data_IF_305192578032
#
_entry.id   IF_305192578032
#
_cell.length_a   1.000
_cell.length_b   1.000
_cell.length_c   1.000
_cell.angle_alpha   90.00
_cell.angle_beta   90.00
_cell.angle_gamma   90.00
#
_symmetry.space_group_name_H-M   'P 1'
#
loop_
_entity.id
_entity.type
_entity.pdbx_description
1 polymer ?
#
# COMPACT_ATOMS: atom_id res chain seq x y z
N UNK A 1 7.58 -13.21 -19.21
CA UNK A 1 6.48 -12.72 -18.74
C UNK A 1 7.27 -10.85 -18.93
N UNK A 2 6.26 -10.77 -19.88
CA UNK A 2 6.56 -8.92 -19.89
C UNK A 2 5.59 -7.95 -19.01
N UNK A 3 6.08 -7.41 -18.17
CA UNK A 3 5.76 -6.25 -17.47
C UNK A 3 5.14 -4.76 -18.24
N UNK A 4 4.36 -4.40 -18.47
CA UNK A 4 4.33 -3.07 -19.32
C UNK A 4 5.28 -2.52 -18.13
N UNK A 5 5.68 -1.92 -19.14
CA UNK A 5 6.69 -0.80 -18.77
C UNK A 5 6.33 0.55 -17.76
N UNK A 6 4.65 0.89 -18.73
CA UNK A 6 4.05 1.90 -18.50
C UNK A 6 3.82 1.54 -17.23
N UNK A 7 3.08 0.08 -16.71
CA UNK A 7 2.67 0.06 -15.39
C UNK A 7 3.49 0.21 -14.63
N UNK A 8 4.83 -0.04 -14.61
CA UNK A 8 5.78 -0.45 -13.73
C UNK A 8 6.24 1.23 -13.38
N UNK A 9 6.30 1.71 -14.35
CA UNK A 9 6.27 3.43 -14.62
C UNK A 9 5.55 4.40 -13.54
N UNK A 10 3.81 3.86 -14.07
CA UNK A 10 3.10 4.40 -13.21
C UNK A 10 2.57 4.02 -11.71
N UNK A 11 3.33 2.69 -11.71
CA UNK A 11 2.78 2.06 -10.05
C UNK A 11 3.90 2.38 -9.30
N UNK A 12 5.00 2.81 -9.63
CA UNK A 12 6.31 3.15 -9.33
C UNK A 12 6.06 4.58 -8.52
N UNK A 13 5.86 5.14 -9.49
CA UNK A 13 5.61 7.10 -9.44
C UNK A 13 4.65 6.89 -8.57
N UNK A 14 3.80 6.18 -8.65
CA UNK A 14 2.72 6.51 -7.63
C UNK A 14 2.81 6.10 -6.29
N UNK A 15 3.50 5.02 -6.23
CA UNK A 15 3.43 4.06 -4.26
C UNK A 15 4.41 4.56 -4.03
N UNK A 16 5.28 5.42 -4.36
CA UNK A 16 6.72 5.38 -4.22
C UNK A 16 6.81 6.97 -3.66
N UNK A 17 6.48 8.23 -4.78
CA UNK A 17 6.73 9.46 -4.96
C UNK A 17 4.96 10.27 -4.83
N UNK A 18 3.74 9.50 -4.65
CA UNK A 18 2.44 10.20 -4.26
C UNK A 18 2.30 11.05 -5.62
N UNK A 19 2.93 10.76 -6.68
CA UNK A 19 2.69 11.72 -7.80
C UNK A 19 1.80 10.71 -9.29
N UNK A 20 0.95 10.93 -9.98
CA UNK A 20 0.52 10.27 -11.15
C UNK A 20 1.54 11.01 -12.25
N UNK A 21 1.83 9.95 -12.94
CA UNK A 21 2.48 10.28 -14.01
C UNK A 21 1.48 10.29 -15.37
N UNK A 22 -0.20 9.32 -14.95
CA UNK A 22 -0.66 8.61 -16.31
C UNK A 22 -0.86 9.84 -17.82
N UNK A 23 -1.28 10.84 -16.80
CA UNK A 23 -1.47 11.83 -18.03
C UNK A 23 -0.08 12.28 -19.14
N UNK A 24 0.90 12.10 -18.81
CA UNK A 24 1.92 13.13 -19.35
C UNK A 24 2.48 11.52 -19.91
N UNK A 25 1.68 10.38 -20.47
CA UNK A 25 2.23 9.62 -21.08
C UNK A 25 2.03 9.74 -22.63
N UNK A 26 0.67 10.19 -22.95
CA UNK A 26 0.57 11.07 -24.12
C UNK A 26 0.38 12.17 -24.61
N UNK A 27 0.37 13.34 -23.68
CA UNK A 27 0.73 14.53 -23.64
C UNK A 27 1.34 15.23 -22.73
N UNK A 28 1.93 16.78 -22.05
CA UNK A 28 2.04 16.84 -20.96
C UNK A 28 1.06 17.37 -20.04
N UNK A 29 1.20 16.79 -18.98
CA UNK A 29 -0.01 16.97 -18.05
C UNK A 29 -0.86 18.34 -17.78
N UNK A 30 -2.12 18.15 -17.63
CA UNK A 30 -3.02 19.73 -18.21
C UNK A 30 -2.97 20.57 -16.83
N UNK A 31 -2.79 20.18 -15.73
CA UNK A 31 -2.91 20.71 -14.23
C UNK A 31 -1.73 20.59 -13.33
N UNK A 32 -0.69 19.54 -14.40
CA UNK A 32 0.25 20.00 -12.89
C UNK A 32 1.72 20.12 -13.92
N UNK A 33 2.88 19.78 -13.43
CA UNK A 33 4.29 20.47 -14.04
C UNK A 33 4.92 19.38 -14.58
N UNK A 34 3.97 17.99 -15.06
CA UNK A 34 5.00 16.88 -15.62
C UNK A 34 4.53 17.11 -16.87
N UNK A 35 5.79 16.64 -18.06
CA UNK A 35 5.97 16.63 -19.08
C UNK A 35 6.04 15.54 -19.57
N UNK A 36 5.80 15.22 -21.52
CA UNK A 36 5.65 13.43 -21.94
C UNK A 36 7.20 13.45 -21.90
N UNK A 37 8.07 13.89 -22.06
CA UNK A 37 9.56 14.23 -22.37
C UNK A 37 10.13 13.25 -20.63
N UNK A 38 9.48 13.67 -19.43
CA UNK A 38 9.73 13.55 -18.23
C UNK A 38 9.03 11.67 -18.35
N UNK A 39 8.05 12.04 -18.70
CA UNK A 39 7.28 10.41 -18.69
C UNK A 39 8.10 9.25 -19.00
N UNK A 40 8.50 9.61 -20.12
CA UNK A 40 9.00 8.58 -21.16
C UNK A 40 11.11 8.63 -20.79
N UNK A 41 11.28 9.69 -20.28
CA UNK A 41 12.42 9.22 -19.26
C UNK A 41 12.36 8.51 -18.46
N UNK A 42 11.33 8.71 -17.26
CA UNK A 42 10.73 7.72 -16.33
C UNK A 42 10.95 6.69 -17.01
N UNK A 43 10.28 6.08 -18.06
CA UNK A 43 9.90 4.75 -18.16
C UNK A 43 10.99 4.09 -18.92
N UNK A 44 12.25 5.36 -19.38
CA UNK A 44 13.27 4.45 -19.66
C UNK A 44 14.29 4.01 -18.32
N UNK A 45 13.74 4.39 -17.19
CA UNK A 45 14.86 3.31 -16.24
C UNK A 45 14.03 2.39 -15.99
N UNK A 46 13.04 1.88 -16.38
CA UNK A 46 12.01 0.30 -16.18
C UNK A 46 12.68 -0.17 -17.41
N UNK A 47 13.54 0.23 -18.73
CA UNK A 47 13.06 -0.21 -19.51
C UNK A 47 13.81 -2.14 -19.65
N UNK A 48 14.71 -2.08 -18.84
CA UNK A 48 15.67 -3.40 -19.02
C UNK A 48 15.41 -4.11 -17.50
N UNK A 49 14.29 -3.96 -17.17
CA UNK A 49 13.31 -4.68 -15.76
C UNK A 49 12.52 -5.95 -16.26
N UNK A 50 13.18 -7.14 -16.62
CA UNK A 50 12.52 -8.34 -17.33
C UNK A 50 12.45 -9.31 -15.97
N UNK A 51 11.22 -10.50 -16.67
CA UNK A 51 10.67 -11.37 -15.51
C UNK A 51 10.64 -12.57 -16.21
N UNK A 52 11.89 -13.74 -15.70
CA UNK A 52 11.46 -15.25 -16.41
C UNK A 52 11.02 -15.88 -14.53
N UNK A 53 9.89 -16.88 -14.88
CA UNK A 53 9.85 -17.75 -14.01
C UNK A 53 10.90 -18.68 -13.66
N UNK A 54 10.70 -18.71 -12.35
CA UNK A 54 11.83 -19.85 -11.63
C UNK A 54 12.16 -21.20 -11.57
N UNK A 55 12.68 -21.62 -10.66
CA UNK A 55 12.47 -23.33 -10.63
C UNK A 55 11.12 -23.95 -9.97
N UNK A 56 10.62 -22.87 -8.92
CA UNK A 56 9.83 -23.12 -8.03
C UNK A 56 8.16 -23.06 -8.82
N UNK A 57 6.91 -23.32 -8.27
CA UNK A 57 5.63 -23.42 -8.88
C UNK A 57 5.41 -21.96 -8.31
N UNK A 58 4.96 -21.14 -9.49
CA UNK A 58 4.19 -19.70 -8.91
C UNK A 58 6.19 -18.87 -8.65
N UNK A 59 7.48 -18.74 -8.50
CA UNK A 59 8.37 -17.78 -8.68
C UNK A 59 8.92 -17.49 -9.70
N UNK A 60 8.71 -15.92 -9.11
CA UNK A 60 8.79 -14.92 -10.46
C UNK A 60 10.20 -14.47 -10.05
N UNK A 61 11.44 -14.57 -11.22
CA UNK A 61 12.71 -13.81 -10.74
C UNK A 61 12.72 -12.84 -11.61
N UNK A 62 13.00 -11.36 -10.74
CA UNK A 62 13.16 -10.25 -11.74
C UNK A 62 14.46 -10.17 -11.94
N UNK A 63 15.39 -9.71 -13.09
CA UNK A 63 16.15 -9.47 -13.02
C UNK A 63 16.74 -8.14 -14.41
N UNK A 64 18.22 -7.49 -14.30
CA UNK A 64 18.10 -6.62 -15.20
C UNK A 64 18.66 -7.22 -17.10
N UNK A 65 18.47 -7.01 -17.79
CA UNK A 65 19.05 -7.04 -19.20
C UNK A 65 19.89 -5.87 -19.63
N UNK A 66 21.09 -6.07 -19.78
CA UNK A 66 22.32 -5.32 -20.42
C UNK A 66 21.54 -4.63 -21.56
N UNK A 67 20.91 -4.38 -22.07
CA UNK A 67 19.99 -3.57 -23.12
C UNK A 67 19.31 -3.17 -23.54
N UNK A 68 18.54 -2.71 -23.60
CA UNK A 68 17.06 -1.96 -23.65
C UNK A 68 16.38 -0.70 -23.21
N UNK A 69 15.60 -0.19 -24.25
CA UNK A 69 15.46 1.62 -24.63
C UNK A 69 13.84 1.73 -24.82
N UNK A 70 13.34 2.24 -25.07
CA UNK A 70 11.69 2.69 -24.98
C UNK A 70 11.79 4.07 -25.58
N UNK A 71 11.10 3.55 -26.36
CA UNK A 71 10.98 5.01 -27.93
C UNK A 71 9.80 5.97 -26.99
N UNK A 72 10.00 7.47 -26.99
CA UNK A 72 9.11 8.17 -26.88
C UNK A 72 7.90 8.18 -27.50
N UNK A 73 6.83 8.17 -27.52
CA UNK A 73 5.71 7.92 -28.71
C UNK A 73 5.57 9.15 -29.51
N UNK A 74 6.28 10.27 -29.46
CA UNK A 74 5.52 11.36 -30.28
C UNK A 74 7.15 11.42 -31.14
N UNK A 75 8.17 11.04 -30.80
CA UNK A 75 9.80 11.44 -31.02
C UNK A 75 10.24 10.17 -31.93
N UNK A 76 9.73 8.50 -31.39
CA UNK A 76 10.54 7.78 -31.81
C UNK A 76 12.09 7.56 -31.89
N UNK A 77 12.02 8.22 -30.71
CA UNK A 77 13.93 7.96 -30.16
C UNK A 77 13.45 7.74 -28.76
N UNK A 78 14.26 6.85 -28.08
CA UNK A 78 14.62 6.55 -26.06
C UNK A 78 14.46 7.95 -25.88
N UNK A 79 14.28 8.98 -24.79
CA UNK A 79 14.60 9.50 -23.62
C UNK A 79 15.83 8.71 -23.01
N UNK A 80 16.69 10.10 -22.36
CA UNK A 80 17.73 9.22 -21.59
C UNK A 80 17.21 9.38 -20.23
N UNK A 81 17.36 8.62 -19.66
CA UNK A 81 16.64 7.57 -18.50
C UNK A 81 16.59 8.53 -17.18
N UNK A 82 15.84 9.06 -16.68
CA UNK A 82 15.64 9.67 -15.56
C UNK A 82 14.84 10.00 -14.49
N UNK A 83 15.12 10.00 -13.36
CA UNK A 83 13.70 9.86 -12.32
C UNK A 83 13.05 11.58 -12.63
N UNK A 84 11.69 11.51 -11.69
CA UNK A 84 10.97 12.96 -12.42
C UNK A 84 11.35 14.29 -12.24
N UNK A 85 12.03 14.58 -11.54
CA UNK A 85 13.48 15.51 -11.19
C UNK A 85 14.48 15.50 -10.90
N UNK A 86 15.23 14.24 -11.55
CA UNK A 86 16.35 13.75 -11.49
C UNK A 86 17.26 14.64 -12.13
N UNK A 87 18.26 13.74 -12.27
CA UNK A 87 19.61 14.13 -14.05
C UNK A 87 19.38 13.01 -14.83
N UNK A 88 19.48 13.36 -15.93
CA UNK A 88 19.82 12.15 -16.54
C UNK A 88 20.59 10.93 -16.55
N UNK A 89 20.58 10.06 -16.97
CA UNK A 89 21.80 9.10 -17.16
C UNK A 89 22.08 9.30 -18.82
N UNK A 90 23.16 9.14 -19.11
CA UNK A 90 23.49 9.17 -20.52
C UNK A 90 22.96 7.45 -21.22
N UNK A 91 22.21 7.64 -22.31
CA UNK A 91 21.86 5.99 -22.70
C UNK A 91 22.81 4.61 -22.65
N UNK A 92 23.72 4.90 -22.91
CA UNK A 92 25.21 3.94 -22.43
C UNK A 92 26.00 3.64 -21.38
N UNK A 93 25.30 4.79 -20.09
CA UNK A 93 25.69 4.55 -19.06
C UNK A 93 25.95 2.79 -18.51
N UNK A 94 26.76 2.81 -18.25
CA UNK A 94 27.21 1.09 -17.47
C UNK A 94 26.31 0.53 -15.87
N UNK A 95 25.94 1.63 -15.84
CA UNK A 95 25.68 1.66 -13.91
C UNK A 95 23.86 0.72 -14.14
N UNK A 96 23.34 0.34 -13.47
CA UNK A 96 21.85 0.03 -13.27
C UNK A 96 21.06 1.35 -13.29
N UNK A 97 20.24 1.14 -13.83
CA UNK A 97 19.29 2.02 -14.17
C UNK A 97 18.31 1.94 -12.81
N UNK A 98 17.88 0.65 -12.16
CA UNK A 98 17.35 0.47 -11.48
C UNK A 98 18.16 1.16 -9.89
N UNK A 99 19.31 0.58 -9.80
CA UNK A 99 20.15 1.42 -8.71
C UNK A 99 20.25 2.97 -9.11
N UNK A 100 20.05 3.13 -9.65
CA UNK A 100 20.23 4.91 -9.98
C UNK A 100 19.54 5.22 -9.59
N UNK A 101 17.67 4.98 -9.35
CA UNK A 101 16.45 5.07 -9.48
C UNK A 101 16.37 4.99 -8.17
N UNK A 102 16.95 3.64 -7.40
CA UNK A 102 16.94 3.76 -6.07
C UNK A 102 17.65 4.31 -5.38
N UNK A 103 18.58 4.84 -5.73
CA UNK A 103 19.64 5.68 -5.25
C UNK A 103 18.76 7.07 -5.16
N UNK A 104 18.27 7.75 -6.45
CA UNK A 104 18.01 9.05 -5.88
C UNK A 104 16.55 9.02 -5.16
N UNK A 105 15.35 7.83 -5.15
CA UNK A 105 14.20 7.90 -4.59
C UNK A 105 14.76 7.95 -2.53
N UNK A 106 15.83 7.24 -2.68
CA UNK A 106 16.11 6.94 -1.12
C UNK A 106 17.14 8.20 -0.38
N UNK A 107 16.94 9.12 -1.31
CA UNK A 107 17.80 10.55 -0.92
C UNK A 107 17.28 11.40 -0.13
N UNK A 108 18.05 11.25 0.77
CA UNK A 108 17.75 12.94 2.03
C UNK A 108 16.88 14.10 1.58
N UNK A 109 17.82 14.25 -0.02
CA UNK A 109 17.16 15.22 -1.06
C UNK A 109 16.05 14.97 -1.63
N UNK A 110 15.57 13.68 -1.61
CA UNK A 110 14.09 13.16 -2.57
C UNK A 110 12.86 14.49 -1.66
N UNK A 111 12.16 14.96 -2.53
CA UNK A 111 11.21 16.12 -2.08
C UNK A 111 9.89 15.56 -1.74
N UNK A 112 9.75 14.27 -2.28
CA UNK A 112 8.50 12.83 -2.65
C UNK A 112 8.66 11.86 -1.62
N UNK A 113 9.48 10.67 -1.57
CA UNK A 113 9.80 9.60 -0.91
C UNK A 113 8.99 9.27 0.67
N UNK A 114 9.95 10.41 1.66
CA UNK A 114 9.80 10.55 2.38
C UNK A 114 8.61 11.27 3.32
N UNK A 115 7.91 12.32 2.65
CA UNK A 115 6.47 12.52 2.62
C UNK A 115 5.34 11.91 2.08
N UNK A 116 5.63 10.94 1.34
CA UNK A 116 4.60 9.97 0.70
C UNK A 116 4.57 9.36 2.07
N UNK A 117 5.33 8.46 2.41
CA UNK A 117 5.72 7.39 3.08
C UNK A 117 5.04 8.24 4.64
N UNK A 118 5.26 9.41 5.01
CA UNK A 118 5.30 9.88 6.40
C UNK A 118 3.68 10.11 6.51
N UNK A 119 2.82 10.60 5.53
CA UNK A 119 1.62 11.11 4.71
C UNK A 119 0.65 9.35 4.97
N UNK A 120 1.55 8.74 4.54
CA UNK A 120 0.86 6.89 4.37
C UNK A 120 0.20 6.29 5.72
N UNK A 121 1.81 6.18 6.62
CA UNK A 121 1.79 6.03 8.03
C UNK A 121 0.56 6.89 8.77
N UNK A 122 0.91 7.90 9.05
CA UNK A 122 -0.45 9.12 9.49
C UNK A 122 -1.58 8.23 9.10
N UNK A 123 -2.16 8.59 8.06
CA UNK A 123 -3.38 7.75 7.62
C UNK A 123 -3.31 6.68 7.97
N UNK A 124 -2.84 5.77 8.03
CA UNK A 124 -2.72 4.33 8.69
C UNK A 124 -3.29 4.63 10.14
N UNK A 125 -2.88 5.45 10.95
CA UNK A 125 -3.15 5.79 12.69
C UNK A 125 -3.80 6.38 12.70
N UNK A 126 -4.47 7.59 12.22
CA UNK A 126 -4.93 8.41 12.42
C UNK A 126 -6.50 8.35 11.81
N UNK A 127 -6.76 7.23 10.67
CA UNK A 127 -7.89 6.97 9.60
C UNK A 127 -8.13 8.36 8.56
N UNK A 128 -7.24 9.32 8.57
CA UNK A 128 -6.87 10.38 7.17
C UNK A 128 -5.95 10.58 7.31
N UNK A 129 -5.19 10.80 6.14
CA UNK A 129 -4.07 11.76 5.54
C UNK A 129 -4.38 12.75 6.14
N UNK A 130 -3.33 13.63 6.09
CA UNK A 130 -2.33 15.35 6.12
C UNK A 130 -2.76 16.03 4.13
N UNK A 131 -2.72 15.22 3.72
CA UNK A 131 -3.45 15.14 2.16
C UNK A 131 -4.00 13.55 2.11
N UNK A 132 -5.29 14.30 1.65
CA UNK A 132 -6.54 13.11 1.38
C UNK A 132 -6.70 13.19 0.31
N UNK A 133 -6.70 12.06 -0.93
CA UNK A 133 -6.37 11.02 -0.32
C UNK A 133 -4.95 10.78 -0.71
N UNK A 134 -4.46 9.81 0.54
CA UNK A 134 -2.80 9.78 0.85
C UNK A 134 -2.09 9.47 0.14
N UNK A 135 -2.12 9.33 -1.38
CA UNK A 135 -1.23 9.15 -2.78
C UNK A 135 -1.30 10.12 -3.18
N UNK A 136 -2.23 11.11 -3.08
CA UNK A 136 -2.41 11.96 -3.65
C UNK A 136 -1.50 13.32 -3.37
N UNK A 137 -0.54 13.27 -3.70
CA UNK A 137 0.56 14.48 -3.57
C UNK A 137 0.71 15.82 -4.19
N UNK A 138 -0.51 16.02 -5.02
CA UNK A 138 -0.26 17.37 -6.31
C UNK A 138 -0.24 18.62 -5.56
N UNK A 139 0.34 19.48 -6.43
CA UNK A 139 0.72 20.82 -5.52
C UNK A 139 -0.77 21.39 -5.32
N UNK A 140 -2.20 21.09 -6.33
CA UNK A 140 -3.12 21.12 -6.33
C UNK A 140 -4.31 20.50 -5.14
N UNK A 141 -3.44 19.38 -4.40
CA UNK A 141 -3.97 18.82 -2.94
C UNK A 141 -3.16 18.98 -2.01
N UNK A 142 -3.38 20.49 -1.45
CA UNK A 142 -2.18 20.90 -0.03
C UNK A 142 -2.94 20.13 1.01
N UNK A 143 -1.75 20.17 1.81
CA UNK A 143 -2.37 19.04 3.43
C UNK A 143 -2.76 20.20 4.25
N UNK A 144 -3.66 19.62 4.71
CA UNK A 144 -4.56 20.50 6.09
C UNK A 144 -3.45 21.23 7.06
N UNK A 145 -1.99 20.26 7.00
CA UNK A 145 -1.13 21.52 7.68
C UNK A 145 0.23 20.81 7.42
N UNK A 146 0.35 21.88 6.80
CA UNK A 146 1.45 22.21 5.70
C UNK A 146 2.88 21.52 6.62
N UNK A 147 3.33 22.55 8.02
CA UNK A 147 4.04 22.79 8.62
C UNK A 147 4.42 21.36 9.40
N UNK A 148 3.44 20.56 9.93
CA UNK A 148 3.11 19.51 10.34
C UNK A 148 3.25 18.61 9.60
N UNK A 149 3.53 18.31 8.18
CA UNK A 149 3.70 17.73 6.98
C UNK A 149 5.20 17.46 7.21
N UNK A 150 5.75 18.83 6.67
CA UNK A 150 6.91 19.13 6.79
C UNK A 150 7.90 18.80 8.19
N UNK A 151 7.64 18.93 9.07
CA UNK A 151 8.52 18.57 10.56
C UNK A 151 8.56 17.42 10.67
N UNK A 152 7.08 16.64 10.02
CA UNK A 152 7.54 14.84 10.22
C UNK A 152 8.75 14.56 9.05
N UNK A 153 8.47 14.89 7.86
CA UNK A 153 9.06 14.66 6.29
C UNK A 153 10.52 15.37 6.79
N UNK A 154 10.52 15.96 7.80
CA UNK A 154 12.23 16.36 7.76
C UNK A 154 12.80 15.41 8.97
N UNK A 155 12.17 15.22 9.80
CA UNK A 155 12.25 14.36 10.88
C UNK A 155 12.51 12.76 10.96
N UNK A 156 11.83 12.60 10.35
CA UNK A 156 11.87 10.91 8.83
C UNK A 156 13.05 10.61 8.97
N UNK A 157 13.51 12.18 7.71
CA UNK A 157 14.83 11.85 7.24
C UNK A 157 15.93 12.43 8.40
N UNK A 158 15.98 12.85 9.08
CA UNK A 158 17.04 12.45 9.78
C UNK A 158 17.57 11.29 10.82
N UNK A 159 16.29 10.89 10.87
CA UNK A 159 16.23 9.64 11.35
C UNK A 159 16.40 8.40 10.19
N UNK A 160 16.97 8.66 9.24
CA UNK A 160 17.28 7.88 8.29
C UNK A 160 16.19 6.54 7.81
N UNK A 161 15.05 7.34 7.85
CA UNK A 161 13.80 6.93 7.25
C UNK A 161 13.67 5.29 8.16
N UNK A 162 13.98 5.38 9.36
CA UNK A 162 13.34 4.25 10.56
C UNK A 162 11.60 4.74 10.38
N UNK A 163 11.16 3.67 10.18
CA UNK A 163 9.42 3.51 10.23
C UNK A 163 9.40 3.25 11.43
N UNK A 164 9.97 2.43 12.46
CA UNK A 164 9.33 2.38 13.96
C UNK A 164 9.29 3.53 14.77
N UNK A 165 10.75 4.00 14.27
CA UNK A 165 10.79 5.64 14.92
C UNK A 165 9.59 6.60 14.68
N UNK A 166 9.29 6.88 13.34
CA UNK A 166 7.80 7.56 13.05
C UNK A 166 6.74 7.32 13.49
N UNK A 167 6.32 5.74 13.59
CA UNK A 167 5.67 5.54 13.89
C UNK A 167 5.41 5.87 15.59
N UNK A 168 6.66 5.29 15.98
CA UNK A 168 6.53 5.42 17.46
C UNK A 168 6.46 7.45 18.11
N UNK A 169 6.83 8.46 17.19
CA UNK A 169 6.69 9.76 17.67
C UNK A 169 5.16 9.97 17.33
N UNK A 170 4.65 9.12 16.19
CA UNK A 170 2.76 9.35 15.70
C UNK A 170 2.03 8.95 17.18
N UNK A 171 2.35 7.74 17.55
CA UNK A 171 1.75 6.88 18.42
C UNK A 171 1.73 7.64 19.97
N UNK A 172 2.93 8.04 20.39
CA UNK A 172 3.15 9.13 21.61
C UNK A 172 2.54 10.86 21.36
N UNK A 173 2.37 11.09 20.30
CA UNK A 173 1.79 12.40 20.12
C UNK A 173 0.71 12.85 20.53
N UNK A 174 0.40 14.21 21.45
CA UNK A 174 -0.82 14.86 21.87
C UNK A 174 -2.01 14.30 20.80
N UNK A 175 -1.94 14.45 19.55
CA UNK A 175 -2.89 14.24 18.33
C UNK A 175 -3.43 12.28 18.02
N UNK A 176 -2.59 11.42 18.45
CA UNK A 176 -3.07 10.23 18.52
C UNK A 176 -3.24 10.30 19.72
N UNK A 177 -3.40 10.66 20.96
CA UNK A 177 -3.71 10.59 22.07
C UNK A 177 -5.37 10.99 22.46
N UNK A 178 -5.61 11.62 21.43
CA UNK A 178 -6.79 12.23 21.74
C UNK A 178 -7.99 11.27 21.96
N UNK A 179 -8.51 11.87 23.20
CA UNK A 179 -10.22 10.45 23.29
C UNK A 179 -11.38 11.14 21.67
N UNK A 180 -11.68 9.80 21.21
CA UNK A 180 -12.31 10.02 20.26
C UNK A 180 -13.97 10.37 20.47
N UNK A 181 -14.03 10.72 22.14
CA UNK A 181 -15.60 11.70 22.24
C UNK A 181 -15.32 13.01 21.83
N UNK A 182 -16.71 13.71 21.34
CA UNK A 182 -16.38 14.93 20.47
C UNK A 182 -17.16 15.84 21.43
N UNK A 183 -16.84 17.20 21.19
CA UNK A 183 -18.35 18.08 22.20
C UNK A 183 -18.88 18.55 20.90
N UNK A 184 -20.19 19.59 21.23
CA UNK A 184 -20.91 19.74 20.05
C UNK A 184 -20.35 20.71 18.89
N UNK A 185 -19.31 21.49 19.15
CA UNK A 185 -18.02 22.39 18.39
C UNK A 185 -17.76 21.38 17.37
N UNK A 186 -16.89 20.45 17.88
CA UNK A 186 -16.23 19.81 17.14
C UNK A 186 -16.95 18.92 16.38
N UNK A 187 -17.91 18.01 16.49
CA UNK A 187 -18.50 16.78 16.43
C UNK A 187 -18.27 16.64 14.98
N UNK A 188 -18.17 17.73 14.08
CA UNK A 188 -18.60 17.47 12.73
C UNK A 188 -16.96 17.48 12.22
N UNK A 189 -15.88 17.39 13.13
CA UNK A 189 -14.25 17.83 12.36
C UNK A 189 -13.88 16.08 12.12
N UNK A 190 -13.70 16.44 10.38
CA UNK A 190 -13.17 15.19 10.11
C UNK A 190 -11.81 15.01 9.63
N UNK A 191 -11.42 16.11 9.94
CA UNK A 191 -9.74 16.57 8.71
C UNK A 191 -8.81 17.28 9.76
N UNK A 192 -8.87 18.18 10.83
CA UNK A 192 -7.83 19.01 11.78
C UNK A 192 -7.66 17.97 13.31
N UNK A 193 -8.29 16.97 13.27
CA UNK A 193 -7.76 16.14 14.45
C UNK A 193 -7.98 16.73 15.61
N UNK A 194 -9.08 17.65 15.51
CA UNK A 194 -9.39 17.95 17.26
C UNK A 194 -9.85 16.76 18.33
N UNK A 195 -10.32 15.49 17.53
CA UNK A 195 -10.43 14.44 18.85
C UNK A 195 -9.81 12.99 17.57
N UNK A 196 -9.63 12.34 18.05
CA UNK A 196 -9.29 10.80 17.59
C UNK A 196 -10.57 10.13 16.85
N UNK A 197 -10.43 10.23 15.32
CA UNK A 197 -11.14 9.83 14.19
C UNK A 197 -11.32 8.63 14.23
N UNK A 198 -12.13 7.78 15.07
CA UNK A 198 -12.71 6.13 14.77
C UNK A 198 -12.54 5.79 13.68
N UNK A 199 -11.80 4.94 13.32
CA UNK A 199 -11.28 3.95 11.92
C UNK A 199 -12.17 2.98 12.41
N UNK A 200 -12.31 1.83 11.26
CA UNK A 200 -13.25 0.72 11.06
C UNK A 200 -11.46 -0.53 11.32
N UNK A 201 -12.27 -1.38 12.10
CA UNK A 201 -10.87 -2.54 12.41
C UNK A 201 -10.93 -3.55 10.67
N UNK A 202 -9.60 -3.34 10.48
CA UNK A 202 -9.41 -4.54 8.89
C UNK A 202 -10.04 -5.55 9.45
N UNK A 203 -10.62 -6.66 7.76
CA UNK A 203 -10.65 -7.26 8.10
C UNK A 203 -10.05 -8.94 8.98
N UNK A 204 -8.69 -8.66 8.97
CA UNK A 204 -7.50 -9.51 9.74
C UNK A 204 -8.25 -9.62 11.02
N UNK A 205 -7.88 -8.01 11.73
CA UNK A 205 -8.18 -7.78 12.56
C UNK A 205 -9.31 -8.17 13.67
N UNK A 206 -10.22 -7.98 12.54
CA UNK A 206 -11.51 -8.65 12.94
C UNK A 206 -11.71 -10.58 13.29
N UNK A 207 -11.15 -10.91 12.30
CA UNK A 207 -10.66 -12.80 12.28
C UNK A 207 -10.02 -12.82 13.43
N UNK A 208 -8.90 -12.52 13.50
CA UNK A 208 -8.26 -12.43 14.78
C UNK A 208 -8.36 -12.31 15.80
N UNK A 209 -9.57 -11.28 16.52
CA UNK A 209 -9.99 -11.09 17.80
C UNK A 209 -11.40 -12.36 17.60
N UNK A 210 -12.23 -12.44 16.50
CA UNK A 210 -12.87 -14.09 17.19
C UNK A 210 -12.33 -14.77 17.39
N UNK A 211 -11.12 -15.20 17.00
CA UNK A 211 -10.08 -16.30 17.22
C UNK A 211 -9.80 -16.48 18.83
N UNK A 212 -9.07 -14.83 18.75
CA UNK A 212 -8.29 -14.38 19.91
C UNK A 212 -9.50 -15.21 21.66
N UNK A 213 -11.00 -14.44 21.16
CA UNK A 213 -12.41 -14.91 22.49
C UNK A 213 -12.40 -15.80 22.65
N UNK A 214 -13.18 -16.32 21.29
CA UNK A 214 -13.36 -17.92 20.98
C UNK A 214 -12.17 -19.30 21.69
N UNK A 215 -10.58 -18.59 21.59
CA UNK A 215 -10.10 -19.65 22.02
C UNK A 215 -9.76 -20.67 20.80
N UNK A 216 -10.57 -20.32 19.51
CA UNK A 216 -10.67 -21.20 18.26
C UNK A 216 -10.16 -20.34 17.01
N UNK A 217 -8.95 -21.11 16.75
CA UNK A 217 -7.95 -20.69 15.39
C UNK A 217 -8.87 -20.57 14.33
N UNK A 218 -8.26 -19.89 13.16
CA UNK A 218 -9.45 -20.27 11.84
C UNK A 218 -7.68 -20.57 10.96
N UNK A 219 -7.89 -21.74 10.91
CA UNK A 219 -7.20 -22.48 9.59
C UNK A 219 -7.15 -22.00 8.06
N UNK A 220 -5.96 -21.78 7.56
CA UNK A 220 -5.62 -21.23 6.43
C UNK A 220 -4.89 -22.51 5.22
N UNK A 221 -5.84 -22.96 5.23
CA UNK A 221 -5.47 -24.47 4.24
C UNK A 221 -5.16 -24.45 2.42
N UNK A 222 -5.72 -23.44 1.96
CA UNK A 222 -5.77 -23.39 0.61
C UNK A 222 -5.20 -22.00 0.20
N UNK A 223 -4.96 -22.02 -1.17
CA UNK A 223 -4.93 -21.16 -2.01
C UNK A 223 -4.92 -20.70 -2.97
N UNK A 224 -5.03 -19.23 -3.79
CA UNK A 224 -5.47 -19.41 -5.27
C UNK A 224 -4.15 -19.55 -6.00
N UNK A 225 -4.36 -20.68 -7.47
CA UNK A 225 -2.81 -21.20 -8.01
C UNK A 225 -3.76 -20.48 -9.22
N UNK A 226 -2.02 -20.56 -10.30
CA UNK A 226 -2.77 -20.53 -11.29
C UNK A 226 -3.21 -18.97 -11.76
N UNK A 227 -3.05 -18.55 -13.05
CA UNK A 227 -3.55 -16.94 -13.56
C UNK A 227 -4.94 -17.35 -13.64
N UNK A 228 -5.71 -18.55 -13.88
CA UNK A 228 -7.06 -18.20 -14.31
C UNK A 228 -7.91 -18.88 -12.98
N UNK A 229 -7.02 -18.32 -11.98
CA UNK A 229 -8.01 -18.68 -10.45
C UNK A 229 -8.35 -20.12 -9.89
N UNK A 230 -7.21 -20.90 -10.38
CA UNK A 230 -7.63 -22.19 -9.47
C UNK A 230 -7.48 -22.20 -8.06
N UNK A 231 -7.87 -23.21 -6.80
CA UNK A 231 -7.16 -23.55 -5.39
C UNK A 231 -6.94 -24.69 -5.44
N UNK A 232 -5.83 -24.68 -4.64
CA UNK A 232 -4.80 -25.33 -4.71
C UNK A 232 -4.75 -26.05 -2.74
N UNK A 233 -4.47 -26.91 -2.27
CA UNK A 233 -4.13 -27.02 -0.80
C UNK A 233 -2.88 -26.27 -0.44
N UNK A 234 -2.72 -25.81 1.01
CA UNK A 234 -1.21 -25.87 1.06
C UNK A 234 -1.26 -25.85 2.75
N UNK A 235 0.31 -26.51 3.42
CA UNK A 235 0.42 -26.07 4.79
C UNK A 235 1.39 -25.71 5.15
N UNK A 236 1.40 -24.41 4.21
CA UNK A 236 2.33 -23.26 4.62
C UNK A 236 1.73 -22.52 5.73
N UNK A 237 0.89 -22.64 6.11
CA UNK A 237 0.16 -22.14 7.48
C UNK A 237 -0.28 -23.00 8.42
N UNK A 238 0.71 -22.85 9.76
CA UNK A 238 0.27 -23.74 10.59
C UNK A 238 -1.01 -23.18 11.68
N UNK A 239 -1.78 -24.03 12.24
CA UNK A 239 -2.76 -23.83 13.13
C UNK A 239 -2.46 -23.14 13.90
N UNK A 240 -2.98 -21.77 14.14
CA UNK A 240 -2.86 -20.82 15.46
C UNK A 240 -2.11 -19.69 13.99
N UNK A 241 -1.60 -19.86 12.92
CA UNK A 241 -1.36 -18.86 12.14
C UNK A 241 -2.51 -17.73 12.27
N UNK A 242 -2.30 -16.12 12.97
CA UNK A 242 -3.12 -15.52 12.47
C UNK A 242 -3.30 -14.81 11.05
N UNK A 243 -4.47 -13.97 11.03
CA UNK A 243 -4.80 -12.97 9.84
C UNK A 243 -3.79 -12.39 9.46
N UNK A 244 -3.62 -11.12 10.08
CA UNK A 244 -2.46 -10.52 10.06
C UNK A 244 -0.62 -10.83 9.53
N UNK A 245 -0.98 -12.20 9.92
CA UNK A 245 0.71 -12.96 9.42
C UNK A 245 0.67 -13.49 8.52
N UNK A 246 -0.67 -13.55 7.32
CA UNK A 246 -0.65 -14.01 6.34
C UNK A 246 0.26 -13.11 5.52
N UNK A 247 1.00 -13.17 3.97
CA UNK A 247 2.14 -12.74 3.46
C UNK A 247 1.29 -11.49 2.35
N UNK A 248 0.44 -12.48 1.67
CA UNK A 248 -0.39 -12.08 0.67
C UNK A 248 -2.11 -12.37 0.54
N UNK A 249 -2.82 -11.87 -0.53
CA UNK A 249 -4.24 -12.45 -1.05
C UNK A 249 -4.55 -13.15 -1.53
N UNK A 250 -3.65 -14.45 -1.63
CA UNK A 250 -3.77 -15.50 -1.98
C UNK A 250 -3.99 -16.27 -1.20
N UNK A 251 -4.16 -16.32 -0.16
CA UNK A 251 -4.50 -17.22 0.92
C UNK A 251 -6.75 -17.26 0.62
N UNK A 252 -7.20 -18.17 0.46
CA UNK A 252 -8.14 -18.46 0.15
C UNK A 252 -8.64 -17.91 1.72
N UNK A 253 -10.10 -16.83 1.78
CA UNK A 253 -10.92 -16.42 3.03
C UNK A 253 -11.77 -15.98 2.87
N UNK A 254 -13.15 -16.33 2.44
CA UNK A 254 -14.42 -15.41 2.29
C UNK A 254 -14.98 -14.66 3.08
N UNK A 255 -14.38 -14.99 4.39
CA UNK A 255 -14.60 -13.73 5.65
C UNK A 255 -13.71 -13.04 5.37
N UNK A 256 -12.58 -12.86 5.07
CA UNK A 256 -11.33 -11.84 5.28
C UNK A 256 -11.91 -10.85 3.72
N UNK A 257 -12.59 -12.04 2.60
CA UNK A 257 -12.43 -11.11 1.00
C UNK A 257 -13.91 -10.56 1.32
N UNK A 258 -15.15 -10.41 2.35
CA UNK A 258 -16.16 -10.18 2.62
C UNK A 258 -16.13 -8.94 3.47
N UNK A 259 -14.74 -8.73 4.18
CA UNK A 259 -14.57 -7.62 4.61
C UNK A 259 -13.49 -6.71 4.41
N UNK A 260 -13.48 -6.42 3.12
CA UNK A 260 -12.97 -5.83 2.28
C UNK A 260 -11.18 -5.57 2.53
N UNK A 261 -10.90 -7.21 2.53
CA UNK A 261 -9.64 -7.08 2.03
C UNK A 261 -8.87 -6.91 1.11
N UNK A 262 -8.25 -6.22 0.39
CA UNK A 262 -7.26 -5.98 -0.60
C UNK A 262 -6.88 -7.14 -1.71
N UNK A 263 -7.12 -7.34 -2.93
CA UNK A 263 -6.45 -8.21 -3.69
C UNK A 263 -5.05 -7.58 -4.34
N UNK A 264 -4.61 -6.36 -3.58
CA UNK A 264 -3.04 -6.23 -4.16
C UNK A 264 -2.56 -6.19 -5.11
N UNK A 265 -3.62 -6.20 -6.22
CA UNK A 265 -3.89 -6.02 -7.79
C UNK A 265 -3.24 -4.50 -8.15
N UNK A 266 -3.80 -3.48 -7.50
CA UNK A 266 -2.81 -1.63 -7.75
C UNK A 266 -2.39 -1.27 -6.83
N UNK A 267 -1.69 -0.32 -6.97
CA UNK A 267 -1.23 0.26 -5.95
C UNK A 267 -1.92 0.80 -4.90
N UNK A 268 -2.76 1.67 -5.35
CA UNK A 268 -3.66 2.61 -5.02
C UNK A 268 -4.30 1.44 -3.86
N UNK A 269 -4.67 2.28 -2.26
CA UNK A 269 -4.89 2.31 -1.20
C UNK A 269 -6.59 2.33 -0.93
N UNK A 270 -6.91 2.80 -1.85
CA UNK A 270 -8.24 2.40 -1.98
C UNK A 270 -8.98 1.07 -2.49
N UNK A 271 -8.24 0.19 -2.92
CA UNK A 271 -8.71 -1.39 -2.95
C UNK A 271 -8.91 -1.92 -1.86
N UNK A 272 -8.67 -1.12 -0.41
CA UNK A 272 -9.26 -1.62 0.60
C UNK A 272 -10.24 -1.14 0.58
N UNK A 273 -11.47 -1.95 0.49
CA UNK A 273 -12.75 -1.67 0.95
C UNK A 273 -13.15 -1.32 2.75
N UNK A 274 -13.36 0.16 2.99
CA UNK A 274 -13.41 0.49 4.92
C UNK A 274 -15.51 0.85 4.82
N UNK A 275 -15.71 0.64 3.37
CA UNK A 275 -17.35 1.10 3.84
C UNK A 275 -18.42 -0.23 4.07
N UNK A 276 -19.36 0.08 4.91
CA UNK A 276 -20.31 -0.13 5.26
C UNK A 276 -21.03 -1.55 4.01
N UNK A 277 -20.87 -2.72 4.36
CA UNK A 277 -22.04 -3.18 3.15
C UNK A 277 -23.33 -4.39 4.31
N UNK A 278 -24.12 -4.84 3.43
CA UNK A 278 -25.52 -5.85 4.24
C UNK A 278 -24.50 -6.83 4.35
N UNK A 279 -23.65 -7.51 3.54
CA UNK A 279 -23.05 -8.68 3.58
C UNK A 279 -22.20 -8.89 5.13
N UNK A 280 -21.22 -7.53 4.96
CA UNK A 280 -20.72 -7.46 6.54
C UNK A 280 -21.55 -7.76 7.72
N UNK A 281 -22.23 -6.91 7.81
CA UNK A 281 -23.92 -7.09 8.69
C UNK A 281 -24.60 -8.41 9.28
N UNK A 282 -24.73 -8.92 7.81
CA UNK A 282 -24.57 -10.32 8.09
C UNK A 282 -23.55 -11.18 8.57
N UNK A 283 -22.93 -11.25 8.07
CA UNK A 283 -21.55 -11.93 8.61
C UNK A 283 -21.45 -11.79 10.45
N UNK A 284 -21.78 -10.17 10.70
CA UNK A 284 -21.43 -9.96 12.24
C UNK A 284 -22.37 -10.40 12.98
N UNK A 285 -23.83 -10.45 12.47
CA UNK A 285 -25.42 -10.95 13.16
C UNK A 285 -25.16 -12.23 13.42
N UNK A 286 -25.00 -13.51 11.92
CA UNK A 286 -25.11 -14.35 11.67
C UNK A 286 -24.07 -15.37 10.90
N UNK A 287 -23.53 -14.71 10.64
CA UNK A 287 -22.24 -15.70 9.96
C UNK A 287 -22.15 -17.00 10.22
N UNK A 288 -21.75 -17.83 9.48
CA UNK A 288 -20.98 -18.93 10.02
C UNK A 288 -19.86 -18.70 10.62
N UNK A 289 -18.35 -17.79 10.34
CA UNK A 289 -17.55 -17.57 10.88
C UNK A 289 -16.86 -17.71 12.61
N UNK A 290 -18.12 -16.70 12.91
CA UNK A 290 -18.26 -16.72 14.16
C UNK A 290 -19.16 -17.45 15.33
N UNK A 291 -20.33 -18.05 14.49
CA UNK A 291 -20.89 -18.89 15.16
C UNK A 291 -20.64 -20.38 15.00
N UNK A 292 -19.64 -21.05 14.33
CA UNK A 292 -18.77 -21.96 13.93
C UNK A 292 -17.83 -22.19 15.33
N UNK A 293 -17.23 -21.20 15.69
CA UNK A 293 -16.21 -20.93 16.65
C UNK A 293 -16.52 -21.07 17.84
N UNK A 294 -18.22 -20.46 18.17
CA UNK A 294 -18.50 -20.15 19.12
C UNK A 294 -19.01 -21.89 19.63
N UNK A 295 -19.28 -22.33 18.75
CA UNK A 295 -19.96 -23.67 18.77
C UNK A 295 -19.02 -25.14 18.49
N UNK A 296 -17.58 -24.47 18.72
CA UNK A 296 -16.78 -25.49 18.80
C UNK A 296 -16.73 -26.11 20.20
N UNK A 297 -16.69 -27.80 20.19
CA UNK A 297 -16.24 -28.17 21.48
C UNK A 297 -15.25 -27.82 22.40
N UNK A 298 -14.21 -26.95 21.82
CA UNK A 298 -12.63 -26.19 22.42
C UNK A 298 -12.73 -25.20 22.64
N UNK A 299 -14.05 -24.48 22.56
CA UNK A 299 -14.16 -23.05 22.71
C UNK A 299 -13.75 -22.26 23.82
N UNK A 300 -13.63 -21.01 23.89
CA UNK A 300 -13.63 -20.85 25.42
C UNK A 300 -15.15 -20.99 26.32
N UNK A 301 -16.39 -20.83 25.28
CA UNK A 301 -17.04 -20.95 25.90
C UNK A 301 -18.19 -21.75 26.30
N UNK A 302 -17.52 -23.03 25.49
CA UNK A 302 -18.05 -24.13 25.96
C UNK A 302 -17.05 -24.58 27.03
N UNK A 303 -16.24 -24.29 27.33
CA UNK A 303 -15.31 -24.32 28.55
C UNK A 303 -15.86 -23.66 29.97
N UNK A 304 -16.34 -22.57 29.44
CA UNK A 304 -17.40 -21.91 30.79
C UNK A 304 -19.00 -22.43 30.82
N UNK A 305 -19.36 -23.26 29.96
CA UNK A 305 -20.91 -23.48 30.30
C UNK A 305 -20.52 -25.03 31.08
N UNK A 306 -19.43 -25.61 30.71
CA UNK A 306 -19.45 -26.88 31.63
C UNK A 306 -18.97 -26.57 33.28
#
# INVERSE_FOLDING_TARGET
MHRDIAELTEKTTFTFLGISLTCARCHNHPIEKWTQDQYWAVANLFSRVAQKNGDRPGEIIVYEQAHGDVPHLRRGVPMPPAPPDGKPMTLDDPRSRREYFAAWLTSPDNPYFARALVNRVWRHFLGRGLVEPEDDLRLTNPPTNAELLDALTRHFVEHRFDVKHLIRTILNSATYQRSSQTVPENAADDRFYSHYLVRRLPAEVVLDIYSQVTDVPTPFTQIKVGATGGIAGTNQFPLGTRALQLPDSLVVSGFLDSFGRPDRSQPCACERMSDASMTQALHLNNGQTLNDKLRAKNSRIEKWLQ
#
